data_IF_983043722312
#
_entry.id   IF_983043722312
#
_cell.length_a   1.000
_cell.length_b   1.000
_cell.length_c   1.000
_cell.angle_alpha   90.00
_cell.angle_beta   90.00
_cell.angle_gamma   90.00
#
_symmetry.space_group_name_H-M   'P 1'
#
loop_
_entity.id
_entity.type
_entity.pdbx_description
1 polymer ?
#
# COMPACT_ATOMS: atom_id res chain seq x y z
N UNK A 1 -6.67 1.18 -4.40
CA UNK A 1 -5.28 1.36 -4.15
C UNK A 1 -4.29 1.61 -5.26
N UNK A 2 -4.46 1.66 -6.37
CA UNK A 2 -4.04 2.13 -7.38
C UNK A 2 -4.65 3.45 -7.91
N UNK A 3 -5.55 4.03 -7.32
CA UNK A 3 -6.31 4.96 -7.33
C UNK A 3 -5.96 5.85 -6.17
N UNK A 4 -4.79 5.71 -5.64
CA UNK A 4 -4.18 6.48 -4.67
C UNK A 4 -3.13 7.65 -5.25
N UNK A 5 -2.83 9.13 -5.32
CA UNK A 5 -1.81 9.68 -5.86
C UNK A 5 -0.78 9.39 -5.72
N UNK A 6 0.30 9.11 -6.39
CA UNK A 6 1.29 8.58 -6.51
C UNK A 6 1.78 6.84 -6.19
N UNK A 7 0.69 6.44 -6.56
CA UNK A 7 0.77 4.76 -6.36
C UNK A 7 0.86 4.41 -8.10
N UNK A 8 1.59 3.83 -8.38
CA UNK A 8 1.77 3.64 -9.77
C UNK A 8 1.35 1.83 -9.82
N UNK A 9 1.83 1.14 -8.80
CA UNK A 9 2.01 -0.33 -8.49
C UNK A 9 1.44 -0.80 -7.16
N UNK A 10 0.76 -2.05 -7.09
CA UNK A 10 0.23 -2.41 -5.89
C UNK A 10 0.53 -4.28 -6.25
N UNK A 11 1.52 -4.96 -5.32
CA UNK A 11 1.63 -6.45 -5.57
C UNK A 11 1.05 -7.22 -3.98
N UNK A 12 -0.22 -7.81 -3.87
CA UNK A 12 -1.00 -8.77 -3.24
C UNK A 12 -0.14 -10.09 -2.98
N UNK A 13 0.39 -9.95 -1.89
CA UNK A 13 0.17 -11.93 -2.02
C UNK A 13 -0.63 -12.33 0.13
N UNK A 14 -1.26 -13.19 -0.26
CA UNK A 14 -1.92 -13.80 0.48
C UNK A 14 -0.83 -14.62 1.30
N UNK A 15 -0.81 -14.49 2.56
CA UNK A 15 0.83 -15.34 3.55
C UNK A 15 -0.31 -16.03 4.42
N UNK A 16 -1.86 -16.11 4.85
CA UNK A 16 -2.25 -16.61 5.63
C UNK A 16 -3.95 -17.00 5.25
N UNK A 17 -4.67 -18.00 5.09
CA UNK A 17 -6.31 -17.96 5.01
C UNK A 17 -6.92 -18.79 6.39
N UNK A 18 -7.48 -18.03 7.19
CA UNK A 18 -8.49 -18.39 7.95
C UNK A 18 -9.76 -18.32 8.03
N UNK A 19 -10.52 -19.44 8.59
CA UNK A 19 -12.04 -19.41 8.78
C UNK A 19 -12.55 -18.12 8.22
N UNK A 20 -12.15 -17.17 8.93
CA UNK A 20 -12.27 -15.70 9.11
C UNK A 20 -12.01 -14.86 8.93
N UNK A 21 -10.62 -14.94 8.35
CA UNK A 21 -9.49 -13.88 8.25
C UNK A 21 -8.74 -14.41 7.31
N UNK A 22 -8.29 -13.03 6.31
CA UNK A 22 -6.78 -13.62 5.37
C UNK A 22 -5.71 -12.56 6.08
N UNK A 23 -5.20 -13.37 5.81
CA UNK A 23 -3.57 -12.22 6.33
C UNK A 23 -2.66 -11.88 4.54
N UNK A 24 -2.67 -11.04 4.41
CA UNK A 24 -2.11 -10.24 3.06
C UNK A 24 -1.47 -9.69 3.33
N UNK A 25 0.25 -9.69 2.42
CA UNK A 25 1.41 -8.76 2.39
C UNK A 25 0.98 -7.98 1.18
N UNK A 26 1.27 -6.37 1.59
CA UNK A 26 0.89 -5.25 0.18
C UNK A 26 2.27 -4.79 0.19
N UNK A 27 2.71 -4.84 -1.00
CA UNK A 27 4.22 -4.15 -1.45
C UNK A 27 3.42 -3.10 -2.46
N UNK A 28 3.13 -1.69 -2.17
CA UNK A 28 2.87 -0.67 -2.91
C UNK A 28 4.35 0.27 -3.39
N UNK A 29 4.51 0.62 -4.47
CA UNK A 29 5.39 1.06 -5.35
C UNK A 29 5.05 2.04 -6.03
N UNK A 30 5.74 3.39 -6.44
CA UNK A 30 5.73 4.54 -6.45
C UNK A 30 5.73 6.29 -5.89
N UNK A 31 6.03 7.46 -6.38
CA UNK A 31 6.43 8.60 -6.34
C UNK A 31 5.58 9.24 -5.04
N UNK A 32 6.31 9.45 -3.98
CA UNK A 32 5.56 10.70 -3.29
C UNK A 32 4.22 10.24 -2.53
N UNK A 33 4.30 9.07 -2.33
CA UNK A 33 2.77 8.50 -2.13
C UNK A 33 2.57 8.65 -0.78
N UNK A 34 1.32 9.18 -0.24
CA UNK A 34 1.00 9.47 0.92
C UNK A 34 0.88 8.44 2.17
N UNK A 35 0.78 7.75 3.06
CA UNK A 35 0.89 6.99 3.58
C UNK A 35 -0.51 7.13 4.39
N UNK A 36 -0.83 7.99 4.56
CA UNK A 36 -2.47 8.38 5.54
C UNK A 36 -3.59 8.33 5.17
N UNK A 37 -3.16 8.73 3.75
CA UNK A 37 -4.16 8.56 2.65
C UNK A 37 -4.48 7.29 1.89
N UNK A 38 -3.87 6.34 1.79
CA UNK A 38 -3.40 4.84 1.83
C UNK A 38 -3.84 3.71 2.99
N UNK A 39 -3.37 4.66 4.23
CA UNK A 39 -4.04 3.64 5.44
C UNK A 39 -6.07 3.92 5.40
N UNK A 40 -6.28 5.03 5.26
CA UNK A 40 -7.39 5.41 4.96
C UNK A 40 -8.27 4.61 3.96
N UNK A 41 -7.63 4.37 2.91
CA UNK A 41 -8.82 3.65 1.79
C UNK A 41 -8.79 2.03 2.42
N UNK A 42 -7.77 1.66 3.29
CA UNK A 42 -7.70 0.13 3.61
C UNK A 42 -8.53 0.20 4.75
N UNK A 43 -8.36 0.99 5.54
CA UNK A 43 -9.41 0.88 6.95
C UNK A 43 -11.07 1.29 6.04
N UNK A 44 -11.47 1.90 4.78
CA UNK A 44 -12.73 2.25 4.38
C UNK A 44 -13.17 0.73 4.02
N UNK A 45 -11.93 -0.41 3.55
CA UNK A 45 -12.05 -1.72 2.87
C UNK A 45 -12.21 -2.65 4.39
N UNK A 46 -12.41 -2.18 5.27
CA UNK A 46 -12.62 -3.28 6.98
C UNK A 46 -10.85 -3.71 6.41
N UNK A 47 -9.64 -3.25 6.51
CA UNK A 47 -8.99 -3.87 6.80
C UNK A 47 -7.96 -3.85 7.83
N UNK A 48 -7.74 -3.95 8.41
CA UNK A 48 -6.16 -4.01 9.74
C UNK A 48 -5.08 -3.97 9.80
N UNK A 49 -4.22 -2.43 9.30
CA UNK A 49 -3.10 -2.58 9.54
C UNK A 49 -2.48 -3.06 10.49
N UNK A 50 -1.38 -4.66 10.72
CA UNK A 50 -1.04 -5.04 11.94
C UNK A 50 0.15 -4.34 12.02
N UNK A 51 1.10 -4.52 10.96
CA UNK A 51 2.54 -3.78 10.74
C UNK A 51 3.13 -2.74 9.48
N UNK A 52 3.99 -2.04 9.76
CA UNK A 52 4.61 -2.26 8.08
C UNK A 52 6.00 -2.39 8.54
N UNK A 53 6.01 -3.44 7.56
CA UNK A 53 7.64 -4.45 7.58
C UNK A 53 8.03 -3.99 6.62
N UNK A 54 8.23 -2.37 5.76
CA UNK A 54 8.96 -2.09 5.06
C UNK A 54 8.93 -0.83 4.68
N UNK A 55 9.98 0.39 5.19
CA UNK A 55 9.51 1.62 3.69
C UNK A 55 10.67 2.02 2.68
N UNK A 56 10.43 2.20 1.60
CA UNK A 56 11.07 2.64 0.61
C UNK A 56 10.88 4.21 0.53
N UNK A 57 12.69 5.04 0.36
CA UNK A 57 12.46 6.43 0.21
C UNK A 57 13.24 6.58 -0.66
N UNK A 58 12.90 7.17 -1.79
CA UNK A 58 13.96 7.55 -2.98
C UNK A 58 13.60 8.68 -3.52
N UNK A 59 14.89 9.85 -4.04
CA UNK A 59 14.81 10.89 -4.57
C UNK A 59 13.83 11.09 -6.25
N UNK A 60 12.79 11.59 -5.66
CA UNK A 60 12.16 11.16 -6.90
C UNK A 60 12.08 12.61 -7.68
N UNK A 61 12.80 12.76 -9.33
CA UNK A 61 12.77 13.76 -10.03
C UNK A 61 10.96 13.76 -11.05
N UNK A 62 10.40 14.78 -10.36
CA UNK A 62 9.39 14.69 -11.67
C UNK A 62 9.94 15.00 -12.72
N UNK A 63 9.07 14.25 -14.00
CA UNK A 63 9.44 14.66 -15.25
C UNK A 63 8.71 15.84 -15.76
N UNK A 64 10.00 16.48 -16.09
CA UNK A 64 10.00 17.73 -17.13
C UNK A 64 9.10 17.73 -18.25
N UNK A 65 8.07 17.54 -18.82
CA UNK A 65 7.72 17.62 -19.66
C UNK A 65 8.29 19.20 -20.45
#
# INVERSE_FOLDING_TARGET
LCDVDGVEEVDVVVTEVDVKTETIKLTIKGPNICYDDMAKVLIDYSCAIRSIDEVNVYKHKPEIN
#
